data_IF_364782468825
#
_entry.id   IF_364782468825
#
_cell.length_a   1.000
_cell.length_b   1.000
_cell.length_c   1.000
_cell.angle_alpha   90.00
_cell.angle_beta   90.00
_cell.angle_gamma   90.00
#
_symmetry.space_group_name_H-M   'P 1'
#
loop_
_entity.id
_entity.type
_entity.pdbx_description
1 polymer ?
#
# COMPACT_ATOMS: atom_id res chain seq x y z
N UNK A 1 2.14 20.88 57.15
CA UNK A 1 2.56 19.58 56.70
C UNK A 1 4.35 20.27 56.02
N UNK A 2 4.39 21.47 55.67
CA UNK A 2 6.26 21.75 55.27
C UNK A 2 7.04 21.40 56.53
N UNK A 3 6.80 21.98 57.29
CA UNK A 3 7.71 21.72 58.54
C UNK A 3 8.06 20.40 58.97
N UNK A 4 6.83 19.64 59.30
CA UNK A 4 6.70 18.04 59.71
C UNK A 4 7.45 17.38 58.10
N UNK A 5 7.49 17.83 56.79
CA UNK A 5 8.13 17.05 55.89
C UNK A 5 9.59 16.76 55.88
N UNK A 6 10.05 18.51 56.51
CA UNK A 6 11.62 18.82 56.46
C UNK A 6 11.98 17.91 57.88
N UNK A 7 11.30 17.41 58.65
CA UNK A 7 11.75 17.14 60.03
C UNK A 7 11.79 15.53 59.83
N UNK A 8 11.17 15.19 58.76
CA UNK A 8 11.14 13.62 58.50
C UNK A 8 12.22 12.59 59.11
N UNK A 9 12.91 13.31 58.47
CA UNK A 9 14.48 12.73 59.00
C UNK A 9 14.69 12.23 60.40
N UNK A 10 14.54 13.29 61.20
CA UNK A 10 14.98 13.27 62.67
C UNK A 10 13.52 12.34 63.27
N UNK A 11 12.61 12.10 62.49
CA UNK A 11 11.37 11.29 63.41
C UNK A 11 11.51 9.24 62.75
N UNK A 12 12.54 8.92 61.55
CA UNK A 12 12.52 7.74 61.19
C UNK A 12 13.90 7.31 60.72
N UNK A 13 15.08 7.55 61.45
CA UNK A 13 16.52 7.50 61.35
C UNK A 13 17.02 6.26 60.81
N UNK A 14 16.33 5.46 61.66
CA UNK A 14 16.43 3.75 61.58
C UNK A 14 15.67 3.16 59.95
N UNK A 15 14.33 3.86 59.74
CA UNK A 15 13.96 3.06 58.37
C UNK A 15 13.93 3.92 57.21
N UNK A 16 15.17 4.55 57.37
CA UNK A 16 15.19 5.96 56.36
C UNK A 16 15.40 5.38 55.00
N UNK A 17 15.80 4.02 54.67
CA UNK A 17 16.62 3.03 53.39
C UNK A 17 15.40 1.98 53.01
N UNK A 18 14.76 1.66 54.09
CA UNK A 18 13.45 1.23 53.73
C UNK A 18 12.21 2.04 52.69
N UNK A 19 12.23 3.04 54.06
CA UNK A 19 11.38 4.26 53.16
C UNK A 19 11.51 4.85 51.88
N UNK A 20 12.67 4.81 51.52
CA UNK A 20 13.59 5.02 50.06
C UNK A 20 12.81 4.00 49.22
N UNK A 21 13.56 2.60 49.57
CA UNK A 21 13.35 1.55 49.16
C UNK A 21 11.32 1.76 48.38
N UNK A 22 10.66 1.64 49.34
CA UNK A 22 9.14 1.69 49.60
C UNK A 22 8.74 2.97 48.41
N UNK A 23 9.29 3.89 48.59
CA UNK A 23 8.81 5.28 47.63
C UNK A 23 9.33 5.24 46.07
N UNK A 24 10.53 4.41 45.95
CA UNK A 24 11.14 4.26 44.58
C UNK A 24 10.09 2.81 44.05
N UNK A 25 9.95 2.09 44.86
CA UNK A 25 9.05 0.65 44.55
C UNK A 25 7.87 1.01 44.27
N UNK A 26 6.83 2.52 45.02
CA UNK A 26 5.77 2.76 44.11
C UNK A 26 5.67 3.92 43.33
N UNK A 27 7.41 4.43 42.93
CA UNK A 27 6.62 5.32 41.98
C UNK A 27 7.20 4.67 40.34
N UNK A 28 7.45 3.58 40.78
CA UNK A 28 7.93 2.33 39.65
C UNK A 28 6.88 1.99 39.14
N UNK A 29 6.33 1.36 40.25
CA UNK A 29 4.50 0.68 40.43
C UNK A 29 3.82 1.55 39.35
N UNK A 30 3.28 3.08 39.88
CA UNK A 30 3.07 3.91 39.32
C UNK A 30 3.28 4.51 37.93
N UNK A 31 4.49 4.18 38.16
CA UNK A 31 4.91 4.77 36.54
C UNK A 31 4.55 3.47 35.62
N UNK A 32 5.00 2.40 36.06
CA UNK A 32 4.19 1.55 35.41
C UNK A 32 3.07 1.14 34.58
N UNK A 33 2.19 1.55 35.54
CA UNK A 33 0.94 1.18 35.60
C UNK A 33 0.22 2.27 34.54
N UNK A 34 1.23 3.79 35.02
CA UNK A 34 0.66 4.62 33.33
C UNK A 34 1.24 4.31 32.44
N UNK A 35 2.18 3.87 32.14
CA UNK A 35 2.86 3.22 31.09
C UNK A 35 2.12 1.89 30.57
N UNK A 36 1.89 1.46 31.32
CA UNK A 36 1.02 -0.56 30.80
C UNK A 36 -0.01 0.66 30.16
N UNK A 37 -0.82 1.67 30.77
CA UNK A 37 -1.91 1.93 29.98
C UNK A 37 -1.72 3.13 28.73
N UNK A 38 -0.60 3.45 28.55
CA UNK A 38 0.04 3.67 27.22
C UNK A 38 -0.17 3.14 26.12
N UNK A 39 -1.47 3.24 24.93
CA UNK A 39 -1.87 2.74 23.50
C UNK A 39 -0.64 2.73 22.94
N UNK A 40 0.34 3.71 22.33
CA UNK A 40 1.21 3.81 21.79
C UNK A 40 2.32 2.21 22.02
N UNK A 41 2.31 1.98 22.58
CA UNK A 41 2.74 0.22 22.94
C UNK A 41 2.42 -0.94 22.13
N UNK A 42 1.21 -0.99 22.01
CA UNK A 42 -0.41 -1.87 21.29
C UNK A 42 0.34 -1.56 19.80
N UNK A 43 0.47 -1.10 19.07
CA UNK A 43 0.72 -0.64 17.69
C UNK A 43 2.63 -1.36 17.38
N UNK A 44 3.22 -1.48 18.18
CA UNK A 44 4.58 -1.89 18.51
C UNK A 44 4.31 -3.52 17.77
N UNK A 45 3.46 -4.10 18.29
CA UNK A 45 3.18 -5.50 18.29
C UNK A 45 2.29 -5.39 16.43
N UNK A 46 1.62 -4.67 15.94
CA UNK A 46 1.29 -4.91 14.50
C UNK A 46 2.46 -4.69 13.50
N UNK A 47 3.49 -3.72 13.90
CA UNK A 47 4.55 -3.76 13.01
C UNK A 47 5.25 -4.93 13.01
N UNK A 48 5.73 -5.48 14.02
CA UNK A 48 6.23 -7.12 14.16
C UNK A 48 5.44 -7.74 13.42
N UNK A 49 4.55 -7.67 13.65
CA UNK A 49 2.88 -8.54 12.95
C UNK A 49 3.36 -9.08 11.73
N UNK A 50 3.04 -7.74 10.86
CA UNK A 50 3.15 -7.03 9.37
C UNK A 50 4.87 -7.37 8.86
N UNK A 51 5.75 -7.44 9.64
CA UNK A 51 7.12 -7.87 9.17
C UNK A 51 7.34 -8.97 9.05
N UNK A 52 6.81 -9.99 9.93
CA UNK A 52 6.71 -11.22 10.54
C UNK A 52 5.54 -12.00 9.14
N UNK A 53 4.97 -11.75 8.96
CA UNK A 53 4.03 -11.85 7.89
C UNK A 53 4.38 -11.51 6.25
N UNK A 54 5.56 -10.69 6.15
CA UNK A 54 5.77 -10.53 4.39
C UNK A 54 7.38 -11.25 4.59
N UNK A 55 7.77 -11.70 5.51
CA UNK A 55 8.80 -12.87 5.97
C UNK A 55 8.59 -13.85 5.77
N UNK A 56 7.38 -14.55 6.12
CA UNK A 56 6.84 -15.77 6.03
C UNK A 56 6.64 -15.73 4.71
N UNK A 57 5.52 -14.96 3.88
CA UNK A 57 5.17 -15.43 2.79
C UNK A 57 6.29 -15.29 1.65
N UNK A 58 7.25 -14.49 2.16
CA UNK A 58 9.20 -15.27 1.38
C UNK A 58 9.52 -16.77 1.45
N UNK A 59 9.72 -16.72 2.83
CA UNK A 59 10.11 -18.03 3.27
C UNK A 59 9.26 -19.26 2.65
N UNK A 60 7.96 -18.80 2.61
CA UNK A 60 7.14 -20.11 2.33
C UNK A 60 7.28 -20.60 1.13
N UNK A 61 7.42 -19.29 0.24
CA UNK A 61 7.86 -19.27 -1.10
C UNK A 61 8.92 -20.12 -1.39
N UNK A 62 9.71 -19.55 -1.02
CA UNK A 62 11.57 -20.21 -1.01
C UNK A 62 11.90 -22.00 -0.76
N UNK A 63 10.09 -22.45 0.43
CA UNK A 63 10.22 -23.69 0.85
C UNK A 63 9.64 -24.67 -0.05
N UNK A 64 8.69 -24.11 -0.64
CA UNK A 64 7.42 -24.55 -1.88
C UNK A 64 8.60 -24.78 -3.05
N UNK A 65 9.69 -23.78 -3.32
CA UNK A 65 10.19 -23.88 -4.78
C UNK A 65 11.13 -24.64 -4.28
N UNK A 66 11.95 -25.13 -3.07
CA UNK A 66 12.90 -25.98 -2.87
C UNK A 66 12.53 -27.47 -2.45
N UNK A 67 10.94 -27.15 -2.28
CA UNK A 67 9.97 -28.67 -2.23
C UNK A 67 9.32 -29.16 -3.67
N UNK A 68 9.38 -28.14 -4.21
CA UNK A 68 9.58 -28.63 -5.89
C UNK A 68 10.44 -29.16 -6.73
N UNK A 69 11.86 -28.64 -6.56
CA UNK A 69 13.05 -28.87 -7.24
C UNK A 69 13.47 -30.43 -6.45
N UNK A 70 13.01 -30.67 -5.12
CA UNK A 70 13.33 -32.08 -4.59
C UNK A 70 12.99 -33.12 -4.97
N UNK A 71 11.54 -32.99 -4.76
CA UNK A 71 10.62 -34.20 -5.21
C UNK A 71 10.50 -33.87 -6.91
N UNK A 72 10.88 -32.85 -7.49
CA UNK A 72 10.92 -33.06 -9.23
C UNK A 72 11.98 -33.95 -9.78
N UNK A 73 12.74 -34.53 -8.96
CA UNK A 73 14.06 -35.47 -9.31
C UNK A 73 12.75 -36.98 -9.16
N UNK A 74 12.02 -37.04 -8.28
CA UNK A 74 10.98 -38.69 -8.39
C UNK A 74 9.58 -37.99 -9.40
N UNK A 75 9.11 -36.89 -9.37
CA UNK A 75 8.00 -36.67 -10.06
C UNK A 75 7.81 -35.54 -10.52
N UNK A 76 8.76 -35.27 -11.99
CA UNK A 76 8.61 -33.60 -12.24
C UNK A 76 7.71 -33.41 -13.33
N UNK A 77 6.37 -34.23 -13.70
CA UNK A 77 5.20 -33.76 -14.36
C UNK A 77 4.22 -32.91 -13.27
N UNK A 78 4.16 -33.42 -12.10
CA UNK A 78 3.07 -33.07 -10.78
C UNK A 78 3.71 -31.51 -10.69
N UNK A 79 4.80 -30.78 -10.62
CA UNK A 79 5.10 -29.38 -10.50
C UNK A 79 4.49 -28.49 -11.71
N UNK A 80 4.13 -28.85 -12.84
CA UNK A 80 3.55 -28.35 -14.33
C UNK A 80 2.28 -28.29 -13.87
N UNK A 81 1.60 -29.50 -13.38
CA UNK A 81 -0.01 -29.48 -13.18
C UNK A 81 -0.19 -28.91 -11.90
N UNK A 82 -0.29 -28.65 -10.70
CA UNK A 82 -0.42 -27.90 -9.96
C UNK A 82 0.46 -26.94 -9.30
N UNK A 83 -0.49 -25.88 -9.66
CA UNK A 83 0.17 -24.95 -9.37
C UNK A 83 -0.09 -24.07 -8.07
N UNK A 84 -1.07 -24.19 -7.43
CA UNK A 84 -1.05 -24.40 -5.60
C UNK A 84 -0.31 -24.96 -4.92
N UNK A 85 0.60 -23.65 -4.42
CA UNK A 85 1.68 -24.17 -3.45
C UNK A 85 1.17 -24.63 -2.00
N UNK A 86 -0.48 -25.06 -1.96
CA UNK A 86 -0.62 -25.46 -0.27
C UNK A 86 -1.08 -27.22 -1.14
N UNK A 87 -1.35 -26.94 -1.77
CA UNK A 87 -2.43 -28.48 -2.83
C UNK A 87 -1.25 -29.24 -3.12
N UNK A 88 -0.22 -28.75 -3.19
CA UNK A 88 1.00 -29.24 -3.84
C UNK A 88 2.11 -30.17 -2.83
N UNK A 89 2.14 -29.32 -1.70
CA UNK A 89 2.64 -29.60 -0.17
C UNK A 89 1.66 -31.06 0.05
N UNK A 90 0.47 -30.90 0.34
CA UNK A 90 -0.92 -32.21 0.65
C UNK A 90 -0.85 -33.02 -0.51
N UNK A 91 -0.80 -33.01 -1.58
CA UNK A 91 -0.52 -34.49 -2.63
C UNK A 91 1.04 -35.37 -2.20
N UNK A 92 1.77 -34.40 -2.00
CA UNK A 92 3.24 -35.14 -1.68
C UNK A 92 3.38 -35.82 -0.35
N UNK A 93 2.61 -35.55 0.64
CA UNK A 93 2.36 -36.02 2.04
C UNK A 93 1.57 -37.43 1.68
N UNK A 94 0.45 -37.03 1.54
CA UNK A 94 -0.83 -38.08 0.75
C UNK A 94 -0.13 -39.39 -0.21
N UNK A 95 0.55 -39.08 -0.97
CA UNK A 95 0.91 -40.13 -2.39
C UNK A 95 1.93 -40.39 -2.00
N UNK A 96 3.04 -39.88 -1.00
CA UNK A 96 4.93 -40.28 -0.84
C UNK A 96 5.51 -40.69 -2.39
N UNK A 97 5.23 -42.24 -2.55
CA UNK A 97 5.98 -42.76 -3.60
C UNK A 97 4.71 -42.40 -4.74
N UNK A 98 5.67 -42.40 -6.27
CA UNK A 98 4.74 -42.37 -7.62
C UNK A 98 3.57 -43.99 -7.99
N UNK A 99 4.47 -45.22 -7.14
CA UNK A 99 3.77 -46.23 -7.32
C UNK A 99 2.49 -46.11 -6.41
N UNK A 100 2.14 -45.39 -5.20
CA UNK A 100 0.90 -45.15 -4.21
C UNK A 100 0.21 -44.28 -4.93
N UNK A 101 0.44 -43.83 -6.28
CA UNK A 101 -0.36 -42.88 -6.73
C UNK A 101 -1.79 -43.56 -6.82
N UNK A 102 -1.54 -44.67 -7.50
CA UNK A 102 -2.68 -45.91 -8.34
C UNK A 102 -3.81 -45.87 -6.94
N UNK A 103 -3.55 -46.29 -5.90
CA UNK A 103 -4.18 -46.59 -4.71
C UNK A 103 -4.43 -45.63 -3.94
N UNK A 104 -3.86 -43.93 -3.96
CA UNK A 104 -4.42 -43.00 -3.14
C UNK A 104 -5.39 -41.94 -3.87
N UNK A 105 -6.83 -41.88 -2.87
CA UNK A 105 -7.62 -40.78 -2.88
C UNK A 105 -6.91 -39.73 -3.10
N UNK A 106 -7.40 -38.70 -3.88
CA UNK A 106 -7.14 -37.14 -3.75
C UNK A 106 -8.32 -36.63 -3.81
N UNK A 107 -9.14 -36.94 -3.58
CA UNK A 107 -10.74 -36.60 -3.58
C UNK A 107 -10.86 -35.10 -2.94
N UNK A 108 -10.09 -35.21 -1.65
CA UNK A 108 -10.26 -34.13 -0.34
C UNK A 108 -9.73 -32.51 -0.95
N UNK A 109 -8.44 -32.91 -1.73
CA UNK A 109 -7.50 -32.50 -2.01
C UNK A 109 -7.21 -31.36 -3.08
N UNK A 110 -8.03 -31.79 -4.40
CA UNK A 110 -7.56 -32.04 -5.79
C UNK A 110 -9.39 -31.72 -6.38
N UNK A 111 -9.48 -30.99 -7.01
CA UNK A 111 -10.65 -31.68 -8.13
C UNK A 111 -10.43 -32.52 -8.76
N UNK A 112 -11.64 -33.49 -9.27
CA UNK A 112 -11.43 -34.58 -9.85
C UNK A 112 -10.23 -34.62 -11.27
N UNK A 113 -10.85 -33.21 -12.05
CA UNK A 113 -10.06 -33.16 -13.28
C UNK A 113 -8.37 -33.11 -12.79
N UNK A 114 -8.15 -32.55 -12.40
CA UNK A 114 -6.98 -32.47 -11.67
C UNK A 114 -6.47 -33.81 -11.76
N UNK A 115 -6.52 -34.72 -10.85
CA UNK A 115 -6.84 -35.81 -10.09
C UNK A 115 -6.49 -36.99 -11.16
N UNK A 116 -7.32 -37.19 -11.69
CA UNK A 116 -7.38 -37.91 -13.30
C UNK A 116 -6.10 -37.51 -13.41
N UNK A 117 -5.73 -36.39 -14.29
CA UNK A 117 -4.57 -36.08 -15.00
C UNK A 117 -2.68 -36.56 -14.36
N UNK A 118 -3.56 -36.53 -13.14
CA UNK A 118 -1.85 -36.58 -12.14
C UNK A 118 -1.83 -38.08 -12.21
N UNK A 119 -3.07 -38.72 -12.63
CA UNK A 119 -2.72 -40.43 -12.32
C UNK A 119 -2.03 -40.72 -13.73
N UNK A 120 -2.79 -39.95 -14.47
CA UNK A 120 -2.67 -40.64 -15.77
C UNK A 120 -0.73 -39.88 -16.20
N UNK A 121 -0.05 -39.02 -15.59
CA UNK A 121 0.70 -38.28 -15.94
C UNK A 121 1.88 -38.97 -15.14
N UNK A 122 1.54 -39.78 -13.70
CA UNK A 122 2.00 -40.60 -12.62
C UNK A 122 2.52 -41.84 -13.55
N UNK A 123 1.50 -42.68 -14.36
CA UNK A 123 1.96 -43.81 -14.86
C UNK A 123 3.01 -43.75 -16.41
N UNK A 124 2.90 -42.55 -17.43
CA UNK A 124 3.76 -41.76 -17.98
C UNK A 124 5.10 -41.53 -17.55
N UNK A 125 5.37 -41.15 -16.32
CA UNK A 125 6.08 -40.65 -15.69
C UNK A 125 7.59 -40.91 -15.87
N UNK A 126 8.81 -40.29 -16.26
CA UNK A 126 10.05 -39.97 -16.33
C UNK A 126 10.63 -40.07 -15.30
N UNK A 127 10.20 -40.35 -13.86
CA UNK A 127 11.24 -39.44 -12.85
C UNK A 127 12.08 -40.87 -12.71
N UNK A 128 12.67 -40.48 -11.40
CA UNK A 128 13.70 -41.73 -10.86
C UNK A 128 13.33 -42.28 -9.18
N UNK A 129 13.28 -43.69 -9.09
CA UNK A 129 12.92 -43.59 -7.83
C UNK A 129 14.11 -43.63 -6.77
N UNK A 130 13.13 -43.18 -6.10
CA UNK A 130 14.25 -42.29 -4.75
C UNK A 130 13.83 -43.63 -3.79
N UNK A 131 15.13 -43.23 -2.09
CA UNK A 131 15.12 -43.74 -1.15
C UNK A 131 14.04 -43.67 -0.04
N UNK A 132 13.71 -44.26 0.71
CA UNK A 132 12.35 -44.41 1.88
C UNK A 132 12.71 -42.93 2.61
N UNK A 133 14.03 -42.93 2.61
CA UNK A 133 14.84 -42.08 4.03
C UNK A 133 14.60 -40.55 3.21
N UNK A 134 15.24 -40.36 2.08
CA UNK A 134 14.79 -39.08 1.52
C UNK A 134 13.07 -38.70 1.18
N UNK A 135 12.25 -39.35 1.38
CA UNK A 135 11.23 -39.52 0.91
C UNK A 135 10.43 -39.12 2.79
N UNK A 136 11.29 -39.64 3.88
CA UNK A 136 11.11 -39.15 4.97
C UNK A 136 11.32 -37.53 5.13
N UNK A 137 12.24 -37.10 4.89
CA UNK A 137 12.78 -35.64 4.56
C UNK A 137 11.95 -34.85 4.08
N UNK A 138 11.28 -35.16 2.71
CA UNK A 138 10.56 -34.26 1.84
C UNK A 138 9.00 -34.50 2.19
N UNK A 139 8.31 -35.58 2.89
CA UNK A 139 7.23 -35.23 3.72
C UNK A 139 7.59 -34.31 4.58
N UNK A 140 8.60 -34.64 5.86
CA UNK A 140 9.24 -33.35 6.93
C UNK A 140 8.56 -32.08 6.12
N UNK A 141 9.53 -31.40 5.04
CA UNK A 141 9.53 -30.39 4.71
C UNK A 141 8.14 -29.97 4.26
N UNK A 142 7.20 -31.00 3.75
CA UNK A 142 5.86 -30.36 3.35
C UNK A 142 4.84 -30.36 4.46
N UNK A 143 5.21 -31.22 5.80
CA UNK A 143 4.45 -30.70 6.87
C UNK A 143 4.95 -29.16 7.19
N UNK A 144 6.37 -29.09 7.49
CA UNK A 144 6.61 -27.88 7.63
C UNK A 144 5.87 -26.81 6.63
N UNK A 145 5.71 -26.97 5.53
CA UNK A 145 5.40 -25.75 4.53
C UNK A 145 3.95 -25.76 4.95
N UNK A 146 2.88 -26.68 5.09
CA UNK A 146 1.34 -26.62 5.85
C UNK A 146 1.32 -26.24 6.96
N UNK A 147 1.86 -26.24 8.14
CA UNK A 147 1.93 -25.77 9.41
C UNK A 147 2.65 -24.50 9.32
N UNK A 148 3.22 -23.85 8.41
CA UNK A 148 3.48 -22.07 8.21
C UNK A 148 2.51 -21.22 7.65
N UNK A 149 1.73 -22.09 6.64
CA UNK A 149 1.02 -21.67 5.94
C UNK A 149 -0.52 -21.23 6.79
N UNK A 150 -0.83 -22.14 7.73
CA UNK A 150 -1.86 -22.32 7.96
C UNK A 150 -1.52 -21.24 9.56
N UNK A 151 -0.28 -20.98 10.03
CA UNK A 151 0.07 -20.09 10.90
C UNK A 151 0.09 -18.77 10.23
N UNK A 152 0.35 -18.48 8.77
CA UNK A 152 0.20 -17.39 8.14
C UNK A 152 -1.19 -17.24 8.55
N UNK A 153 -2.02 -18.14 8.19
CA UNK A 153 -3.31 -17.81 8.02
C UNK A 153 -4.25 -17.15 9.75
N UNK A 154 -3.64 -17.80 10.69
CA UNK A 154 -3.96 -17.55 11.65
C UNK A 154 -3.14 -15.98 12.38
N UNK A 155 -2.18 -16.06 11.54
CA UNK A 155 -1.02 -14.75 11.93
C UNK A 155 -2.20 -13.28 11.06
N UNK A 156 -2.63 -13.70 10.24
CA UNK A 156 -3.86 -12.49 9.36
C UNK A 156 -4.67 -12.46 10.27
N UNK A 157 -5.42 -13.26 10.90
CA UNK A 157 -6.88 -13.18 11.60
C UNK A 157 -6.61 -12.45 12.65
N UNK A 158 -5.32 -12.62 13.59
CA UNK A 158 -4.56 -11.37 14.63
C UNK A 158 -4.52 -10.90 14.49
N UNK A 159 -3.87 -10.41 13.05
CA UNK A 159 -3.67 -9.09 12.18
C UNK A 159 -5.31 -7.57 11.88
N UNK A 160 -5.73 -8.79 11.33
CA UNK A 160 -7.10 -8.15 11.27
C UNK A 160 -7.59 -7.59 12.47
N UNK A 161 -7.80 -8.46 13.52
CA UNK A 161 -8.62 -8.12 14.84
C UNK A 161 -8.29 -7.12 15.59
N UNK A 162 -6.43 -7.24 15.99
CA UNK A 162 -5.84 -6.06 15.96
C UNK A 162 -5.92 -4.79 15.51
N UNK A 163 -6.42 -4.60 14.42
CA UNK A 163 -5.93 -3.47 13.26
C UNK A 163 -8.02 -2.77 13.24
N UNK A 164 -8.81 -3.60 13.65
CA UNK A 164 -9.97 -3.25 13.63
C UNK A 164 -10.05 -2.30 14.87
N UNK A 165 -9.40 -3.28 15.83
CA UNK A 165 -9.72 -2.77 17.02
C UNK A 165 -8.51 -0.97 17.44
N UNK A 166 -7.36 -1.21 16.58
CA UNK A 166 -6.64 0.26 16.96
C UNK A 166 -7.12 1.25 15.76
N UNK A 167 -7.31 0.91 15.01
CA UNK A 167 -7.18 2.26 13.51
C UNK A 167 -8.93 1.95 12.69
N UNK A 168 -9.62 1.91 13.60
CA UNK A 168 -11.18 1.62 13.14
C UNK A 168 -11.31 2.35 11.40
N UNK A 169 -11.36 3.14 11.27
CA UNK A 169 -11.49 4.38 10.12
C UNK A 169 -10.59 4.24 9.24
N UNK A 170 -8.96 3.72 9.46
CA UNK A 170 -8.11 3.61 8.34
C UNK A 170 -8.08 2.24 7.95
N UNK A 171 -8.46 1.09 8.88
CA UNK A 171 -9.32 -0.09 8.07
C UNK A 171 -10.22 -0.27 7.06
N UNK A 172 -11.51 0.59 7.15
CA UNK A 172 -12.75 0.67 6.49
C UNK A 172 -12.00 1.66 5.14
N UNK A 173 -11.20 2.44 4.92
CA UNK A 173 -10.46 3.41 3.67
C UNK A 173 -9.91 2.05 3.34
N UNK A 174 -8.87 1.36 3.49
CA UNK A 174 -7.37 0.87 3.07
C UNK A 174 -7.82 -0.88 3.13
N UNK A 175 -8.31 -1.29 3.64
CA UNK A 175 -8.36 -2.93 4.51
C UNK A 175 -7.03 -2.96 5.07
N UNK A 176 -7.16 -3.98 5.98
CA UNK A 176 -6.55 -4.36 7.23
C UNK A 176 -4.67 -4.39 6.81
N UNK A 177 -4.43 -5.12 5.92
CA UNK A 177 -3.12 -5.37 5.19
C UNK A 177 -2.43 -3.80 4.70
N UNK A 178 -3.04 -3.43 4.06
CA UNK A 178 -2.34 -1.91 3.28
C UNK A 178 -2.04 -0.76 5.05
N UNK A 179 -3.34 -0.90 5.51
CA UNK A 179 -3.17 0.28 6.44
C UNK A 179 -2.07 -0.70 8.07
N UNK A 180 -1.97 -2.03 7.81
CA UNK A 180 -0.67 -2.34 9.01
C UNK A 180 0.55 -2.38 7.94
N UNK A 181 0.58 -2.51 6.62
CA UNK A 181 1.94 -1.87 5.85
C UNK A 181 2.38 -0.47 6.43
N UNK A 182 1.11 0.73 6.12
CA UNK A 182 1.54 1.55 5.88
C UNK A 182 2.06 2.25 7.67
N UNK A 183 1.49 1.39 8.49
CA UNK A 183 2.06 1.93 10.24
C UNK A 183 2.93 1.22 10.42
N UNK A 184 3.09 0.28 9.43
CA UNK A 184 5.02 -0.42 9.81
C UNK A 184 6.07 0.28 9.01
N UNK A 185 5.76 0.96 8.07
CA UNK A 185 7.10 1.93 7.49
C UNK A 185 6.66 3.35 7.70
N UNK A 186 5.68 3.95 8.75
CA UNK A 186 5.84 5.01 9.47
C UNK A 186 6.55 4.41 10.95
N UNK A 187 6.57 3.31 11.14
CA UNK A 187 6.78 3.27 12.56
C UNK A 187 6.31 3.12 13.50
N UNK A 188 4.98 3.89 13.73
CA UNK A 188 4.03 4.02 14.71
C UNK A 188 2.68 4.63 14.06
N UNK A 189 1.71 4.39 14.63
CA UNK A 189 0.50 5.04 14.34
C UNK A 189 0.26 6.77 14.59
N UNK A 190 0.94 7.24 15.54
CA UNK A 190 0.89 8.30 15.86
C UNK A 190 2.23 9.01 15.05
N UNK A 191 2.77 8.65 14.37
CA UNK A 191 4.01 9.09 13.23
C UNK A 191 3.40 9.23 12.06
N UNK A 192 2.74 8.14 11.83
CA UNK A 192 1.61 8.10 10.51
C UNK A 192 0.83 9.66 10.34
N UNK A 193 -0.04 9.50 12.00
CA UNK A 193 -1.08 10.85 11.88
C UNK A 193 -0.05 12.36 11.58
N UNK A 194 1.25 12.18 12.05
CA UNK A 194 1.93 13.39 11.96
C UNK A 194 2.03 13.87 10.66
N UNK A 195 2.28 12.46 9.64
CA UNK A 195 2.48 12.73 8.38
C UNK A 195 1.50 13.64 7.15
N UNK A 196 2.12 14.44 6.34
CA UNK A 196 0.74 14.98 5.66
C UNK A 196 0.63 13.88 4.52
N UNK A 197 -0.68 14.72 3.70
CA UNK A 197 -1.27 13.38 2.98
C UNK A 197 -0.61 13.07 1.62
N UNK A 198 0.23 14.28 1.21
CA UNK A 198 1.28 14.11 -0.04
C UNK A 198 2.54 12.79 0.52
N UNK A 199 2.97 12.94 1.73
CA UNK A 199 3.71 11.79 2.17
C UNK A 199 3.33 10.33 2.20
N UNK A 200 1.77 10.67 2.59
CA UNK A 200 0.77 8.99 2.78
C UNK A 200 0.57 8.73 1.82
N UNK A 201 0.42 9.09 0.57
CA UNK A 201 0.41 8.93 -0.95
C UNK A 201 1.53 8.11 -1.51
N UNK A 202 2.94 8.71 -1.13
CA UNK A 202 3.99 8.10 -1.76
C UNK A 202 5.39 7.17 -0.78
N UNK A 203 4.11 7.15 0.43
CA UNK A 203 4.48 6.21 1.35
C UNK A 203 5.02 4.75 0.66
N UNK A 204 6.67 4.31 0.83
CA UNK A 204 7.24 2.45 0.08
C UNK A 204 7.60 3.14 -1.04
N UNK A 205 7.71 4.10 -2.43
CA UNK A 205 7.75 4.71 -3.53
C UNK A 205 9.03 5.85 -2.99
N UNK A 206 9.60 5.76 -2.10
CA UNK A 206 10.78 6.76 -1.55
C UNK A 206 12.05 6.33 -2.37
N UNK A 207 12.49 5.73 -2.79
CA UNK A 207 13.63 5.31 -3.69
C UNK A 207 13.32 5.70 -5.26
N UNK A 208 11.98 5.19 -5.71
CA UNK A 208 12.03 5.48 -6.70
C UNK A 208 11.76 7.40 -6.69
N UNK A 209 11.07 7.95 -5.84
CA UNK A 209 10.54 9.33 -5.59
C UNK A 209 11.79 9.97 -5.76
N UNK A 210 13.67 10.24 -4.87
CA UNK A 210 14.27 10.35 -4.48
C UNK A 210 15.35 10.62 -5.96
N UNK A 211 15.05 9.27 -6.95
CA UNK A 211 15.80 9.33 -7.98
C UNK A 211 15.35 10.38 -8.85
N UNK A 212 13.91 10.30 -8.82
CA UNK A 212 13.23 11.13 -10.11
C UNK A 212 13.77 12.56 -10.03
N UNK A 213 13.81 12.82 -8.15
CA UNK A 213 14.23 14.20 -7.92
C UNK A 213 15.43 14.92 -8.24
N UNK A 214 16.24 13.60 -7.82
CA UNK A 214 17.65 13.61 -8.28
C UNK A 214 17.62 14.04 -9.92
N UNK A 215 17.30 13.50 -10.30
CA UNK A 215 17.33 13.42 -12.14
C UNK A 215 16.12 14.27 -13.05
N UNK A 216 15.63 14.88 -11.84
CA UNK A 216 14.47 15.93 -12.33
C UNK A 216 13.21 15.29 -13.20
N UNK A 217 13.52 14.04 -13.15
CA UNK A 217 12.15 13.17 -14.15
C UNK A 217 10.60 13.51 -13.05
N UNK A 218 9.75 12.68 -14.13
CA UNK A 218 8.40 12.50 -13.14
C UNK A 218 8.48 11.83 -12.04
N UNK A 219 8.08 12.42 -10.94
CA UNK A 219 8.00 11.64 -9.73
C UNK A 219 6.55 10.41 -9.59
N UNK A 220 6.90 9.36 -9.11
CA UNK A 220 5.59 8.30 -8.59
C UNK A 220 4.26 8.95 -8.22
N UNK A 221 3.26 8.77 -8.74
CA UNK A 221 2.27 9.08 -8.50
C UNK A 221 1.42 8.50 -6.83
N UNK A 222 2.13 7.20 -6.99
CA UNK A 222 1.72 6.10 -5.61
C UNK A 222 2.64 5.69 -5.12
N UNK A 223 2.40 5.32 -3.41
CA UNK A 223 3.28 4.49 -2.99
C UNK A 223 2.90 2.55 -2.59
N UNK A 224 2.61 2.62 -1.24
CA UNK A 224 1.55 1.53 -1.00
C UNK A 224 0.14 1.52 -0.90
N UNK A 225 -0.71 2.41 -1.15
CA UNK A 225 -1.85 3.04 -1.05
C UNK A 225 -2.48 2.41 -2.81
N UNK A 226 -1.42 1.98 -3.53
CA UNK A 226 -1.67 1.72 -4.86
C UNK A 226 -2.62 -0.07 -4.42
N UNK A 227 -2.17 -0.79 -3.62
CA UNK A 227 -3.46 -2.31 -3.28
C UNK A 227 -3.95 -1.56 -2.71
N UNK A 228 -5.10 -0.80 -2.43
CA UNK A 228 -5.82 -0.60 -1.96
C UNK A 228 -7.22 -0.44 -2.49
N UNK A 229 -8.23 -1.49 -2.65
CA UNK A 229 -9.21 -1.87 -3.36
C UNK A 229 -9.93 -0.55 -3.91
N UNK A 230 -10.24 0.76 -3.31
CA UNK A 230 -10.50 1.64 -4.07
C UNK A 230 -10.17 2.20 -5.08
N UNK A 231 -8.36 2.25 -5.03
CA UNK A 231 -7.61 2.16 -6.51
C UNK A 231 -7.72 1.26 -7.65
N UNK A 232 -7.31 -0.18 -7.21
CA UNK A 232 -7.46 -1.10 -7.99
C UNK A 232 -8.24 -1.46 -8.65
N UNK A 233 -9.98 -1.03 -7.86
CA UNK A 233 -11.32 -0.81 -9.36
C UNK A 233 -11.20 0.48 -10.08
N UNK A 234 -10.56 1.25 -9.51
CA UNK A 234 -10.44 2.56 -10.77
C UNK A 234 -9.88 2.78 -11.83
N UNK A 235 -10.36 3.12 -13.28
CA UNK A 235 -9.85 3.11 -14.50
C UNK A 235 -7.89 3.79 -14.70
N UNK A 236 -7.30 3.22 -15.01
CA UNK A 236 -5.93 3.48 -14.69
C UNK A 236 -5.35 4.95 -15.14
N UNK A 237 -6.47 5.86 -15.89
CA UNK A 237 -6.22 7.34 -15.69
C UNK A 237 -6.70 8.21 -14.84
N UNK A 238 -7.66 7.83 -14.38
CA UNK A 238 -7.77 7.88 -12.76
C UNK A 238 -7.81 7.67 -11.43
N UNK A 239 -6.56 6.63 -11.51
CA UNK A 239 -6.15 6.20 -10.13
C UNK A 239 -4.90 6.90 -9.57
N UNK A 240 -4.36 7.81 -9.82
CA UNK A 240 -3.95 8.91 -9.58
C UNK A 240 -4.53 10.29 -9.13
N UNK A 241 -5.83 10.59 -9.42
CA UNK A 241 -6.92 11.55 -8.84
C UNK A 241 -7.11 11.23 -7.63
N UNK A 242 -7.81 9.09 -7.74
CA UNK A 242 -8.16 8.95 -6.48
C UNK A 242 -7.03 8.36 -5.36
N UNK A 243 -5.86 8.54 -6.26
CA UNK A 243 -4.31 7.90 -4.58
C UNK A 243 -4.61 9.25 -3.81
N UNK A 244 -4.74 10.88 -4.38
CA UNK A 244 -4.35 12.07 -4.20
C UNK A 244 -5.98 11.90 -3.30
N UNK A 245 -7.02 11.64 -3.30
CA UNK A 245 -8.26 11.69 -2.50
C UNK A 245 -8.18 10.96 -1.21
N UNK A 246 -7.77 9.81 -1.63
CA UNK A 246 -8.19 9.16 -0.65
C UNK A 246 -6.52 9.30 0.24
N UNK A 247 -5.29 9.54 -0.30
CA UNK A 247 -4.66 9.60 0.93
C UNK A 247 -4.70 10.92 1.76
N UNK A 248 -5.47 11.91 1.37
CA UNK A 248 -5.94 13.21 1.97
C UNK A 248 -7.08 12.57 2.81
N UNK A 249 -8.01 11.64 2.48
CA UNK A 249 -9.01 11.07 3.73
C UNK A 249 -8.89 10.10 4.74
N UNK A 250 -7.14 9.37 3.96
CA UNK A 250 -6.38 8.13 4.96
C UNK A 250 -5.85 9.21 6.13
N UNK A 251 -4.95 10.27 6.12
CA UNK A 251 -4.58 11.29 6.94
C UNK A 251 -5.11 11.88 7.78
N UNK A 252 -6.46 12.23 7.61
CA UNK A 252 -7.63 12.50 8.47
C UNK A 252 -7.97 11.65 9.43
N UNK A 253 -7.99 10.13 8.69
CA UNK A 253 -8.89 9.11 9.41
C UNK A 253 -8.01 8.12 10.64
N UNK A 254 -6.85 8.52 9.91
CA UNK A 254 -5.36 8.57 10.79
C UNK A 254 -5.97 9.04 12.35
N UNK A 255 -5.51 10.43 11.90
CA UNK A 255 -5.31 11.46 13.35
C UNK A 255 -6.99 11.26 14.04
N UNK A 256 -8.00 10.77 13.49
CA UNK A 256 -9.01 10.53 14.40
C UNK A 256 -8.83 9.34 15.20
N UNK A 257 -8.01 8.30 14.35
CA UNK A 257 -7.91 7.24 14.94
C UNK A 257 -6.66 7.28 16.41
N UNK A 258 -5.55 8.05 16.00
CA UNK A 258 -4.32 8.48 17.19
C UNK A 258 -4.29 8.85 18.12
N UNK A 259 -5.56 10.34 17.58
CA UNK A 259 -5.50 11.38 18.42
C UNK A 259 -7.10 11.60 19.36
N UNK A 260 -8.02 11.48 19.00
CA UNK A 260 -9.41 11.28 19.64
C UNK A 260 -9.57 10.33 20.87
N UNK A 261 -9.62 11.02 21.87
CA UNK A 261 -10.04 10.96 23.29
C UNK A 261 -11.35 9.96 23.67
N UNK A 262 -12.49 10.40 22.62
CA UNK A 262 -13.34 9.52 22.18
C UNK A 262 -14.10 9.07 21.11
N UNK A 263 -13.45 7.56 21.18
CA UNK A 263 -13.47 7.03 19.90
C UNK A 263 -14.68 6.99 19.42
N UNK A 264 -15.30 7.95 18.03
CA UNK A 264 -16.31 7.54 17.40
C UNK A 264 -17.00 6.64 16.29
N UNK A 265 -15.84 5.44 16.84
CA UNK A 265 -16.10 4.43 15.95
C UNK A 265 -15.55 4.35 14.58
N UNK A 266 -16.37 3.55 13.73
CA UNK A 266 -15.86 3.50 12.51
C UNK A 266 -16.54 4.86 11.68
N UNK A 267 -17.49 5.06 12.11
CA UNK A 267 -18.54 6.23 11.07
C UNK A 267 -17.82 6.91 10.26
N UNK A 268 -16.65 7.71 10.50
CA UNK A 268 -15.99 8.59 10.16
C UNK A 268 -15.08 8.02 8.62
N UNK A 269 -15.01 6.59 8.80
CA UNK A 269 -14.17 5.96 7.78
C UNK A 269 -15.13 5.65 7.13
N UNK A 270 -16.69 5.40 7.48
CA UNK A 270 -17.63 4.88 6.50
C UNK A 270 -18.05 5.88 5.42
N UNK A 271 -18.25 7.43 6.23
CA UNK A 271 -19.06 8.45 5.82
C UNK A 271 -17.31 8.74 4.04
N UNK A 272 -16.24 9.00 4.94
CA UNK A 272 -15.14 9.00 3.70
C UNK A 272 -15.27 8.07 2.66
N UNK A 273 -15.36 6.70 2.89
CA UNK A 273 -15.47 5.43 1.77
C UNK A 273 -16.31 6.03 0.75
N UNK A 274 -17.42 6.33 1.13
CA UNK A 274 -18.94 6.34 0.69
C UNK A 274 -18.65 7.67 -0.25
N UNK A 275 -18.29 9.05 0.27
CA UNK A 275 -17.74 10.18 -0.40
C UNK A 275 -16.99 9.83 -1.49
N UNK A 276 -15.94 9.05 -1.21
CA UNK A 276 -14.75 8.53 -2.20
C UNK A 276 -14.95 7.59 -3.38
N UNK A 277 -16.34 6.69 -3.05
CA UNK A 277 -17.31 5.57 -4.32
C UNK A 277 -18.19 6.49 -4.79
N UNK A 278 -18.52 7.86 -4.74
CA UNK A 278 -19.62 8.91 -4.93
C UNK A 278 -18.48 9.20 -6.23
N UNK A 279 -17.02 9.96 -6.00
CA UNK A 279 -16.47 10.43 -6.92
C UNK A 279 -15.97 9.80 -7.79
N UNK A 280 -15.97 8.74 -7.54
CA UNK A 280 -15.00 7.45 -8.53
C UNK A 280 -16.48 6.99 -9.58
N UNK A 281 -17.70 6.92 -9.16
CA UNK A 281 -18.86 6.78 -10.16
C UNK A 281 -18.91 8.11 -10.50
N UNK A 282 -19.30 9.42 -10.88
CA UNK A 282 -19.23 10.75 -10.74
C UNK A 282 -18.30 10.85 -11.80
N UNK A 283 -16.81 10.67 -11.49
CA UNK A 283 -15.91 10.60 -12.21
C UNK A 283 -15.93 9.72 -13.61
N UNK A 284 -16.24 8.48 -13.60
CA UNK A 284 -16.65 7.09 -14.47
C UNK A 284 -17.90 7.37 -15.86
N UNK A 285 -18.65 8.00 -14.97
CA UNK A 285 -19.23 8.09 -16.17
C UNK A 285 -19.83 9.80 -16.53
N UNK A 286 -18.42 10.57 -16.32
CA UNK A 286 -17.92 12.02 -16.75
C UNK A 286 -17.73 11.42 -18.55
N UNK A 287 -17.44 10.31 -18.74
CA UNK A 287 -16.61 10.12 -19.82
C UNK A 287 -15.41 10.94 -20.32
N UNK A 288 -15.04 10.40 -21.71
CA UNK A 288 -14.23 11.22 -22.10
C UNK A 288 -15.09 12.61 -22.40
N UNK A 289 -14.21 13.76 -21.63
CA UNK A 289 -14.95 15.04 -22.81
C UNK A 289 -14.56 15.03 -24.18
N UNK A 290 -15.70 14.66 -24.72
CA UNK A 290 -16.18 15.41 -26.09
C UNK A 290 -15.66 17.09 -25.99
N UNK A 291 -14.84 17.85 -26.55
CA UNK A 291 -13.85 19.02 -26.66
C UNK A 291 -14.89 19.57 -27.25
N UNK A 292 -16.29 19.39 -27.35
CA UNK A 292 -17.26 20.43 -27.84
C UNK A 292 -16.95 21.51 -28.04
N UNK A 293 -15.89 22.79 -27.95
CA UNK A 293 -15.61 24.04 -27.69
C UNK A 293 -14.87 23.54 -29.37
N UNK A 294 -15.02 25.27 -30.15
CA UNK A 294 -13.91 25.07 -31.67
C UNK A 294 -12.85 25.75 -30.47
N UNK A 295 -12.03 25.42 -31.08
CA UNK A 295 -10.41 26.28 -30.89
C UNK A 295 -10.98 27.96 -31.01
N UNK A 296 -11.34 28.51 -29.91
CA UNK A 296 -11.20 29.89 -30.20
C UNK A 296 -9.40 30.43 -29.94
N UNK A 297 -9.29 29.84 -31.02
CA UNK A 297 -7.96 30.85 -31.29
C UNK A 297 -7.83 32.29 -30.32
N UNK A 298 -7.53 32.69 -29.70
CA UNK A 298 -7.07 34.05 -29.45
C UNK A 298 -6.41 34.82 -30.30
N UNK A 299 -7.63 35.44 -30.90
CA UNK A 299 -6.70 36.52 -31.75
C UNK A 299 -5.51 36.75 -31.16
N UNK A 300 -4.43 36.87 -32.13
CA UNK A 300 -2.76 37.66 -31.91
C UNK A 300 -3.45 38.59 -31.66
N UNK A 301 -2.98 39.23 -29.99
CA UNK A 301 -3.04 40.94 -29.35
C UNK A 301 -2.13 41.32 -30.30
N UNK A 302 -2.54 42.22 -31.28
CA UNK A 302 -1.87 43.71 -32.34
C UNK A 302 -2.27 44.78 -30.97
N UNK A 303 -0.88 45.06 -30.79
CA UNK A 303 -0.78 46.89 -29.68
C UNK A 303 -1.26 47.35 -31.05
N UNK A 304 -2.56 48.02 -30.78
CA UNK A 304 -2.65 49.29 -31.35
C UNK A 304 -2.13 50.41 -30.58
N UNK A 305 -1.28 51.13 -31.15
CA UNK A 305 -0.96 52.79 -30.47
C UNK A 305 -2.03 53.23 -30.78
N UNK A 306 -2.84 53.40 -29.77
CA UNK A 306 -3.41 55.05 -29.85
C UNK A 306 -3.21 55.78 -29.13
N UNK A 307 -2.24 56.74 -29.59
CA UNK A 307 -1.74 57.62 -29.25
C UNK A 307 -2.78 58.85 -29.26
N UNK A 308 -3.17 59.34 -28.12
CA UNK A 308 -4.62 60.12 -28.21
C UNK A 308 -3.47 61.28 -27.16
N UNK A 309 -3.07 62.35 -28.24
CA UNK A 309 -2.82 63.92 -28.13
C UNK A 309 -3.94 64.75 -27.59
N UNK A 310 -3.37 65.39 -26.38
CA UNK A 310 -4.11 66.15 -25.60
C UNK A 310 -4.30 67.43 -25.83
N UNK A 311 -5.35 68.12 -25.99
CA UNK A 311 -5.89 69.23 -26.40
C UNK A 311 -6.07 70.30 -24.60
N UNK A 312 -5.64 70.87 -24.60
CA UNK A 312 -5.28 71.47 -23.10
C UNK A 312 -6.28 72.91 -23.41
N UNK A 313 -6.77 73.31 -24.37
CA UNK A 313 -7.64 74.56 -24.50
C UNK A 313 -9.45 73.47 -24.30
N UNK A 314 -9.98 72.61 -24.59
CA UNK A 314 -11.15 71.79 -24.12
C UNK A 314 -11.05 70.81 -23.21
N UNK A 315 -9.99 70.24 -22.17
CA UNK A 315 -9.70 69.48 -21.37
C UNK A 315 -10.14 67.96 -21.98
N UNK A 316 -10.01 67.28 -22.89
CA UNK A 316 -10.78 66.25 -23.68
C UNK A 316 -9.87 65.79 -25.03
N UNK A 317 -9.73 64.67 -24.67
CA UNK A 317 -8.77 63.73 -25.82
C UNK A 317 -9.33 64.06 -27.35
N UNK A 318 -8.56 64.16 -28.23
CA UNK A 318 -8.89 64.17 -29.79
C UNK A 318 -8.93 63.19 -30.25
N UNK A 319 -10.48 63.26 -31.19
CA UNK A 319 -10.59 61.75 -31.88
C UNK A 319 -9.85 61.72 -33.06
N UNK A 320 -9.14 60.20 -33.25
CA UNK A 320 -8.47 60.44 -33.85
C UNK A 320 -8.39 60.25 -35.64
N UNK A 321 -7.46 61.12 -36.13
CA UNK A 321 -7.60 61.34 -37.60
C UNK A 321 -7.18 59.38 -38.36
N UNK A 322 -7.81 58.74 -39.05
CA UNK A 322 -6.63 57.62 -39.48
C UNK A 322 -5.91 58.65 -40.48
N UNK A 323 -4.15 58.14 -40.61
CA UNK A 323 -3.40 58.75 -41.23
C UNK A 323 -3.87 57.07 -42.28
N UNK A 324 -3.75 57.48 -43.73
CA UNK A 324 -3.35 56.17 -44.47
C UNK A 324 -2.13 56.43 -44.79
N UNK A 325 -1.33 54.82 -44.71
CA UNK A 325 0.01 54.82 -44.95
C UNK A 325 0.09 53.54 -46.19
N UNK A 326 0.55 54.05 -47.03
CA UNK A 326 0.38 52.91 -48.73
C UNK A 326 1.74 51.97 -48.22
N UNK A 327 1.32 50.84 -49.02
CA UNK A 327 2.19 49.70 -48.82
C UNK A 327 3.62 49.27 -48.99
N UNK A 328 4.03 48.98 -48.32
CA UNK A 328 5.09 48.16 -48.93
C UNK A 328 5.69 46.80 -48.51
N UNK A 329 5.65 45.79 -50.11
CA UNK A 329 5.87 45.01 -50.14
C UNK A 329 7.04 44.38 -49.54
N UNK A 330 7.42 42.92 -48.98
CA UNK A 330 8.20 42.23 -48.69
C UNK A 330 7.85 41.32 -47.39
N UNK A 331 7.66 40.38 -47.43
CA UNK A 331 8.64 39.18 -47.36
C UNK A 331 8.21 37.69 -47.51
N UNK A 332 8.04 36.99 -48.42
CA UNK A 332 7.79 35.92 -48.98
C UNK A 332 9.02 34.69 -48.04
N UNK A 333 8.89 33.84 -47.23
CA UNK A 333 9.92 32.69 -46.99
C UNK A 333 8.77 31.82 -46.68
N UNK A 334 9.18 30.26 -47.36
CA UNK A 334 8.23 29.31 -46.79
C UNK A 334 8.15 28.54 -45.89
N UNK A 335 7.02 27.90 -45.87
CA UNK A 335 6.96 26.79 -44.61
C UNK A 335 7.58 25.77 -44.66
N UNK A 336 8.81 25.36 -43.72
CA UNK A 336 9.56 23.48 -43.46
C UNK A 336 8.40 22.60 -43.38
N UNK A 337 8.43 21.99 -44.31
CA UNK A 337 7.60 20.45 -44.71
C UNK A 337 8.43 19.63 -43.14
N UNK A 338 6.95 19.15 -42.96
CA UNK A 338 6.99 17.71 -42.08
C UNK A 338 7.75 16.69 -42.88
N UNK A 339 8.56 15.54 -42.36
CA UNK A 339 8.82 14.53 -43.17
C UNK A 339 7.86 13.67 -42.57
N UNK A 340 7.05 12.91 -43.01
CA UNK A 340 6.13 11.69 -42.36
C UNK A 340 7.41 10.42 -42.97
N UNK A 341 7.73 9.58 -42.51
CA UNK A 341 8.68 8.46 -42.36
C UNK A 341 7.49 7.12 -43.37
N UNK A 342 7.27 7.07 -44.14
CA UNK A 342 6.80 6.06 -44.74
C UNK A 342 7.42 4.55 -44.07
N UNK A 343 6.38 3.60 -43.44
CA UNK A 343 6.70 2.07 -43.10
C UNK A 343 6.47 0.89 -44.68
N UNK A 344 7.56 0.82 -45.30
CA UNK A 344 7.70 0.07 -46.47
C UNK A 344 7.77 -1.53 -45.84
N UNK A 345 6.80 -2.31 -45.89
CA UNK A 345 6.49 -3.81 -46.32
C UNK A 345 7.35 -4.82 -45.38
#
# INVERSE_FOLDING_TARGET
MRSIRSHIDSLLDEHKTELNAMNLAVAHSLGRYKVKFNPEKIDTMIVQAVSLLDDLDKELNNYVMRCREWYGWHFPELGKLIQDHQAFAKVIKTVGMRQNMINTDLSGILPEELEAKVKEEAEISMGTDISDLDLIHISGLCDQIIELSQYRAQLFDYLKNRMTALAPNLTCLLGELVGARLISHAGSLVSLAKAPASTVQILGAEKALFRALKTKKDTPKYGLIYHAQLITQAPAKLKGKMARKLAAKCALATRIDALADESKGAEVGLECRAGLEAVLRSEQERGPKKISGGSHKHEKYHFKSETFEYDANNDAPKKPQKRRFEEDEEDNQPKRVKVEEVEEA
#
